data_IF_075181673157
#
_entry.id   IF_075181673157
#
_cell.length_a   1.000
_cell.length_b   1.000
_cell.length_c   1.000
_cell.angle_alpha   90.00
_cell.angle_beta   90.00
_cell.angle_gamma   90.00
#
_symmetry.space_group_name_H-M   'P 1'
#
loop_
_entity.id
_entity.type
_entity.pdbx_description
1 polymer ?
#
# COMPACT_ATOMS: atom_id res chain seq x y z
N UNK A 1 -12.73 5.10 17.57
CA UNK A 1 -12.13 4.80 16.15
C UNK A 1 -11.96 3.89 15.93
N UNK A 2 -12.65 3.50 14.67
CA UNK A 2 -12.77 2.42 13.46
C UNK A 2 -11.62 2.64 12.36
N UNK A 3 -11.35 1.44 11.92
CA UNK A 3 -10.58 1.50 10.65
C UNK A 3 -11.87 0.83 9.47
N UNK A 4 -11.48 1.79 8.61
CA UNK A 4 -11.89 1.36 6.82
C UNK A 4 -11.20 1.29 6.26
N UNK A 5 -10.51 0.14 5.52
CA UNK A 5 -9.89 -0.03 4.02
C UNK A 5 -10.80 0.12 2.90
N UNK A 6 -10.46 1.22 1.99
CA UNK A 6 -10.91 1.19 1.06
C UNK A 6 -10.90 -0.07 -0.15
N UNK A 7 -11.30 -0.07 -0.96
CA UNK A 7 -11.55 -1.32 -2.25
C UNK A 7 -9.86 -1.16 -2.85
N UNK A 8 -9.48 -0.17 -2.82
CA UNK A 8 -8.38 0.51 -3.67
C UNK A 8 -6.89 0.13 -2.74
N UNK A 9 -7.36 0.02 -1.47
CA UNK A 9 -6.15 0.29 -0.24
C UNK A 9 -6.19 -1.62 -0.57
N UNK A 10 -7.34 -2.29 -0.15
CA UNK A 10 -7.43 -3.58 -0.09
C UNK A 10 -6.71 -4.11 -1.45
N UNK A 11 -7.27 -4.03 -2.64
CA UNK A 11 -6.67 -4.11 -4.26
C UNK A 11 -4.86 -4.29 -3.90
N UNK A 12 -4.37 -2.89 -3.60
CA UNK A 12 -3.29 -2.61 -3.83
C UNK A 12 -2.05 -3.38 -2.69
N UNK A 13 -3.13 -3.83 -1.19
CA UNK A 13 -1.93 -4.70 -0.14
C UNK A 13 -2.31 -6.43 -0.94
N UNK A 14 -3.25 -6.80 -1.86
CA UNK A 14 -3.32 -7.83 -2.44
C UNK A 14 -2.04 -8.26 -3.31
N UNK A 15 -2.20 -6.77 -4.71
CA UNK A 15 -0.92 -7.16 -5.63
C UNK A 15 0.01 -6.97 -4.87
N UNK A 16 0.36 -6.11 -3.61
CA UNK A 16 1.76 -6.31 -3.21
C UNK A 16 2.43 -7.80 -2.50
N UNK A 17 1.72 -8.16 -2.06
CA UNK A 17 1.61 -9.33 -0.93
C UNK A 17 1.76 -10.70 -2.67
N UNK A 18 1.04 -10.16 -3.60
CA UNK A 18 1.35 -11.23 -4.57
C UNK A 18 2.75 -11.47 -5.32
N UNK A 19 3.00 -9.73 -5.80
CA UNK A 19 4.30 -8.86 -6.20
C UNK A 19 5.42 -10.10 -5.18
N UNK A 20 5.64 -9.97 -3.99
CA UNK A 20 6.66 -10.30 -3.04
C UNK A 20 6.94 -11.76 -3.04
N UNK A 21 5.59 -12.28 -3.51
CA UNK A 21 5.68 -13.86 -3.39
C UNK A 21 6.29 -14.60 -4.29
N UNK A 22 6.64 -14.10 -5.71
CA UNK A 22 6.41 -14.42 -6.72
C UNK A 22 8.13 -14.59 -6.55
N UNK A 23 8.82 -14.20 -5.55
CA UNK A 23 10.50 -13.90 -5.07
C UNK A 23 10.55 -14.87 -3.50
N UNK A 24 9.96 -14.09 -2.77
CA UNK A 24 9.65 -14.70 -1.13
C UNK A 24 8.47 -14.31 -0.34
N UNK A 25 7.68 -15.82 -0.13
CA UNK A 25 6.43 -16.08 0.11
C UNK A 25 6.16 -15.49 1.59
N UNK A 26 7.30 -15.80 2.41
CA UNK A 26 7.55 -15.82 3.82
C UNK A 26 8.24 -14.07 3.93
N UNK A 27 8.26 -13.30 3.06
CA UNK A 27 8.76 -11.91 3.31
C UNK A 27 7.41 -10.89 2.80
N UNK A 28 6.56 -11.55 1.94
CA UNK A 28 5.38 -10.96 1.91
C UNK A 28 4.21 -10.90 2.53
N UNK A 29 4.15 -12.35 3.55
CA UNK A 29 3.83 -12.58 4.89
C UNK A 29 4.20 -11.52 5.73
N UNK A 30 5.18 -11.59 6.20
CA UNK A 30 5.88 -10.18 6.98
C UNK A 30 5.60 -9.02 6.59
N UNK A 31 5.46 -8.67 5.50
CA UNK A 31 5.31 -7.52 5.53
C UNK A 31 4.12 -7.16 5.53
N UNK A 32 3.26 -8.21 5.05
CA UNK A 32 1.37 -7.89 5.33
C UNK A 32 1.11 -7.09 6.80
N UNK A 33 1.87 -8.22 7.47
CA UNK A 33 1.51 -8.42 9.48
C UNK A 33 2.16 -7.21 9.28
N UNK A 34 3.65 -6.56 8.89
CA UNK A 34 4.08 -5.17 9.75
C UNK A 34 2.92 -4.15 9.42
N UNK A 35 2.30 -3.96 7.86
CA UNK A 35 1.10 -3.50 7.62
C UNK A 35 0.38 -2.98 8.48
N UNK A 36 -0.59 -4.55 8.71
CA UNK A 36 -1.86 -4.24 9.76
C UNK A 36 -1.71 -3.79 10.86
N UNK A 37 -0.39 -4.47 11.79
CA UNK A 37 0.14 -4.03 12.91
C UNK A 37 0.07 -2.61 13.18
N UNK A 38 0.82 -1.55 12.31
CA UNK A 38 1.29 -0.50 12.61
C UNK A 38 -0.15 0.33 11.77
N UNK A 39 -0.84 -0.25 11.19
CA UNK A 39 -2.44 0.39 10.53
C UNK A 39 -3.48 -0.13 12.54
N UNK A 40 -3.62 -1.19 12.65
CA UNK A 40 -3.89 -1.11 13.87
C UNK A 40 -3.72 -0.11 15.30
N UNK A 41 -2.61 0.50 14.95
CA UNK A 41 -2.10 1.67 15.59
C UNK A 41 -2.83 2.72 15.60
N UNK A 42 -3.19 3.47 14.22
CA UNK A 42 -4.05 4.32 14.25
C UNK A 42 -5.63 4.39 15.00
N UNK A 43 -6.24 3.16 15.52
CA UNK A 43 -7.12 3.51 16.95
C UNK A 43 -6.89 4.19 17.77
N UNK A 44 -5.69 4.09 17.90
CA UNK A 44 -5.63 4.92 19.48
C UNK A 44 -4.65 6.49 19.00
N UNK A 45 -3.97 6.45 18.05
CA UNK A 45 -2.97 7.52 17.62
C UNK A 45 -3.24 7.42 16.26
N UNK A 46 -4.54 8.08 15.90
CA UNK A 46 -5.16 8.33 14.38
C UNK A 46 -4.23 9.82 13.24
N UNK A 47 -3.36 9.97 14.77
CA UNK A 47 -2.91 11.34 13.93
C UNK A 47 -1.58 11.11 13.58
N UNK A 48 -0.83 10.12 14.28
CA UNK A 48 0.65 9.89 14.29
C UNK A 48 1.20 9.82 13.18
N UNK A 49 0.42 9.34 11.77
CA UNK A 49 1.44 9.89 10.40
C UNK A 49 1.41 10.94 10.01
N UNK A 50 2.92 10.89 9.28
CA UNK A 50 2.81 12.70 8.90
C UNK A 50 1.70 13.27 7.86
N UNK A 51 2.19 14.39 7.53
CA UNK A 51 0.87 15.39 6.70
C UNK A 51 1.52 14.70 5.09
N UNK A 52 0.13 13.86 4.64
CA UNK A 52 0.62 13.79 3.05
C UNK A 52 0.58 14.97 2.35
N UNK A 53 0.46 14.23 0.97
CA UNK A 53 1.30 15.06 -0.34
C UNK A 53 -0.46 15.93 -0.77
N UNK A 54 -1.36 15.08 -0.38
CA UNK A 54 -3.06 15.55 -1.37
C UNK A 54 -3.46 16.19 0.60
N UNK A 55 -4.36 17.41 0.46
CA UNK A 55 -4.57 18.50 1.77
C UNK A 55 -5.31 16.86 2.33
N UNK A 56 -5.80 16.67 3.92
CA UNK A 56 -6.32 16.17 4.26
C UNK A 56 -6.16 14.69 4.36
N UNK A 57 -5.09 14.60 4.16
CA UNK A 57 -4.58 12.58 3.90
C UNK A 57 -3.17 12.79 4.47
N UNK A 58 -3.05 11.93 4.99
CA UNK A 58 -1.48 11.47 6.28
C UNK A 58 -1.33 9.99 5.62
N UNK A 59 0.59 9.97 6.07
CA UNK A 59 1.37 8.51 5.39
C UNK A 59 1.25 8.27 7.09
N UNK A 60 1.00 6.93 6.76
CA UNK A 60 1.80 5.74 7.77
C UNK A 60 2.93 5.50 7.00
N UNK A 61 4.27 5.69 7.61
CA UNK A 61 5.27 4.99 7.02
C UNK A 61 5.05 3.76 8.10
N UNK A 62 6.04 2.81 7.12
CA UNK A 62 6.24 1.47 7.70
C UNK A 62 7.23 1.11 7.97
N UNK A 63 7.79 1.01 9.09
CA UNK A 63 9.19 0.83 9.76
C UNK A 63 9.82 -0.94 9.08
N UNK A 64 10.86 -0.52 8.90
CA UNK A 64 11.73 -1.57 8.14
C UNK A 64 11.63 -2.52 6.84
N UNK A 65 10.26 -1.48 6.42
CA UNK A 65 9.76 -2.03 4.71
C UNK A 65 9.51 -0.73 3.83
N UNK A 66 9.66 -0.97 3.01
CA UNK A 66 9.82 0.27 1.65
C UNK A 66 8.47 0.77 1.80
N UNK A 67 7.15 0.36 2.16
CA UNK A 67 5.66 0.93 2.41
C UNK A 67 5.32 1.96 2.85
N UNK A 68 4.29 2.88 2.77
CA UNK A 68 3.61 3.14 3.48
C UNK A 68 2.31 3.69 3.23
N UNK A 69 0.98 3.72 4.43
CA UNK A 69 -0.10 3.39 4.09
C UNK A 69 -0.48 4.80 4.12
N UNK A 70 -1.14 5.48 2.75
CA UNK A 70 -2.34 6.83 2.73
C UNK A 70 -3.77 6.70 3.54
N UNK A 71 -3.77 7.74 4.16
CA UNK A 71 -4.99 7.15 4.88
C UNK A 71 -5.74 9.24 5.10
N UNK A 72 -7.33 9.14 5.63
CA UNK A 72 -7.27 10.00 6.31
C UNK A 72 -8.39 9.77 7.48
N UNK A 73 -8.63 11.06 8.44
CA UNK A 73 -9.48 10.82 9.74
C UNK A 73 -10.53 11.39 9.22
N UNK A 74 -11.74 10.77 9.50
CA UNK A 74 -13.01 11.49 9.16
C UNK A 74 -13.71 10.92 10.23
N UNK A 75 -14.68 12.21 11.08
CA UNK A 75 -15.12 11.74 12.32
C UNK A 75 -14.19 10.49 13.31
N UNK A 76 -15.03 10.12 13.56
CA UNK A 76 -14.11 8.51 13.99
C UNK A 76 -14.09 7.07 13.13
N UNK A 77 -13.48 7.56 12.17
CA UNK A 77 -13.35 6.55 11.33
C UNK A 77 -12.20 6.92 10.67
N UNK A 78 -11.23 6.05 10.38
CA UNK A 78 -9.63 6.41 9.63
C UNK A 78 -10.01 5.65 8.51
N UNK A 79 -9.74 6.07 7.45
CA UNK A 79 -10.05 5.63 5.71
C UNK A 79 -8.63 4.85 5.34
N UNK A 80 -8.48 4.16 5.28
CA UNK A 80 -7.31 3.40 4.49
C UNK A 80 -7.75 4.07 3.07
N UNK A 81 -6.92 4.70 2.31
CA UNK A 81 -7.20 5.26 0.83
C UNK A 81 -6.20 4.23 0.21
N UNK A 82 -5.34 3.86 0.40
CA UNK A 82 -4.02 3.39 -0.30
C UNK A 82 -2.99 2.59 0.52
N UNK A 83 -2.18 1.76 -0.30
CA UNK A 83 -0.67 1.06 -0.13
C UNK A 83 0.44 1.41 -0.96
N UNK A 84 1.31 2.19 -1.04
CA UNK A 84 2.31 2.28 -1.49
C UNK A 84 3.86 2.12 -1.54
N UNK A 85 4.46 1.95 -2.45
CA UNK A 85 6.09 1.64 -2.06
C UNK A 85 6.85 2.60 -2.52
N UNK A 86 7.60 3.36 -1.21
CA UNK A 86 8.25 4.57 -1.34
C UNK A 86 9.59 4.94 -2.47
N UNK A 87 9.57 4.12 -2.92
CA UNK A 87 10.61 4.17 -4.00
C UNK A 87 9.83 4.29 -5.25
N UNK A 88 8.61 3.94 -5.05
CA UNK A 88 7.93 4.19 -6.91
C UNK A 88 7.23 5.38 -6.79
N UNK A 89 7.14 6.53 -5.81
CA UNK A 89 6.16 7.61 -6.19
C UNK A 89 7.89 8.70 -6.08
N UNK A 90 9.19 8.38 -6.18
CA UNK A 90 10.27 8.86 -6.78
C UNK A 90 10.12 8.81 -8.71
N UNK A 91 9.82 8.36 -9.09
CA UNK A 91 9.32 7.34 -10.48
C UNK A 91 8.18 8.53 -10.93
N UNK A 92 7.50 8.60 -10.12
CA UNK A 92 5.85 8.99 -10.91
C UNK A 92 6.49 10.62 -10.98
N UNK A 93 7.38 11.39 -10.34
CA UNK A 93 7.85 12.55 -10.77
C UNK A 93 8.98 12.64 -11.95
N UNK A 94 9.26 11.14 -12.56
CA UNK A 94 10.30 11.48 -13.33
C UNK A 94 10.67 10.03 -14.48
N UNK A 95 9.83 9.15 -14.63
CA UNK A 95 9.48 7.79 -15.66
C UNK A 95 7.72 7.34 -15.31
N UNK A 96 7.27 8.28 -16.32
CA UNK A 96 5.46 7.82 -16.83
C UNK A 96 6.32 6.38 -17.69
N UNK A 97 5.65 5.04 -17.93
CA UNK A 97 5.82 3.99 -18.71
C UNK A 97 6.91 3.34 -19.36
N UNK A 98 6.97 2.05 -18.63
CA UNK A 98 7.25 0.81 -19.80
C UNK A 98 7.24 0.10 -19.03
N UNK A 99 7.85 0.03 -17.59
CA UNK A 99 8.13 -1.16 -16.65
C UNK A 99 6.82 -1.66 -15.56
N UNK A 100 5.76 -1.20 -15.44
CA UNK A 100 4.66 -1.56 -14.42
C UNK A 100 3.39 -1.83 -15.64
N UNK A 101 3.62 -1.94 -16.50
CA UNK A 101 2.42 -2.39 -17.82
C UNK A 101 2.92 -3.62 -18.04
N UNK A 102 3.95 -3.95 -18.48
CA UNK A 102 4.67 -5.18 -18.92
C UNK A 102 4.43 -6.43 -17.81
N UNK A 103 4.64 -5.74 -15.97
CA UNK A 103 4.53 -6.85 -15.43
C UNK A 103 3.27 -6.93 -15.38
N UNK A 104 1.90 -6.44 -15.37
CA UNK A 104 0.95 -6.84 -15.30
C UNK A 104 0.05 -7.61 -16.52
N UNK A 105 0.99 -7.29 -17.78
CA UNK A 105 0.56 -8.09 -18.86
C UNK A 105 1.24 -9.35 -19.41
N UNK A 106 2.30 -9.40 -18.65
CA UNK A 106 2.69 -10.92 -18.23
C UNK A 106 1.95 -11.63 -17.90
N UNK A 107 1.46 -11.32 -16.19
CA UNK A 107 0.75 -11.87 -15.38
C UNK A 107 -1.26 -12.40 -16.13
N UNK A 108 -1.06 -11.55 -16.55
CA UNK A 108 -2.57 -11.53 -17.43
C UNK A 108 -2.63 -12.44 -18.89
N UNK A 109 -1.15 -12.34 -19.33
CA UNK A 109 -0.90 -13.68 -20.92
C UNK A 109 -0.80 -15.07 -20.16
N UNK A 110 -0.01 -14.88 -18.93
CA UNK A 110 0.46 -16.38 -18.24
C UNK A 110 -1.10 -17.15 -17.89
N UNK A 111 -1.92 -16.32 -17.53
CA UNK A 111 -3.31 -16.98 -16.99
C UNK A 111 -4.30 -16.65 -17.94
N UNK A 112 -4.17 -16.34 -19.22
CA UNK A 112 -4.82 -16.79 -20.09
C UNK A 112 -4.52 -17.52 -21.24
N UNK A 113 -4.69 -18.98 -21.56
CA UNK A 113 -3.79 -19.76 -22.15
C UNK A 113 -4.21 -19.72 -23.81
N UNK A 114 -3.81 -18.82 -24.78
CA UNK A 114 -3.36 -19.32 -25.79
C UNK A 114 -2.17 -20.25 -26.17
#
# INVERSE_FOLDING_TARGET
MQIRWLRKAVRNLEQLHAYISEDNREAATSTVLKIQRAVAQLVKFPYMGRTGRVEGTRELVISSTPYFVVYRVKGNVVQLLDVLHASLILRASHQANLKFHLAVLQYLLTRLNL
#
